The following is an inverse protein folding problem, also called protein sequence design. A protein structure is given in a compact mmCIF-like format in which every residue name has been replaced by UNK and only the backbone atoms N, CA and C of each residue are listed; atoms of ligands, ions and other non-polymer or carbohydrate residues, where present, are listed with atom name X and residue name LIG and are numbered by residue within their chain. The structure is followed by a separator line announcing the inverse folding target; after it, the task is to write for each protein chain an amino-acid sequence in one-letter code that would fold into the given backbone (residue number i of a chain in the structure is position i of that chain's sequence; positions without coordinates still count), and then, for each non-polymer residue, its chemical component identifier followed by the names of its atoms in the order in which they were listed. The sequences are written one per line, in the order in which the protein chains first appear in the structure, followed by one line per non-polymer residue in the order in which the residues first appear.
data_IF_032842552022
#
_entry.id   IF_032842552022
#
_cell.length_a   1.000
_cell.length_b   1.000
_cell.length_c   1.000
_cell.angle_alpha   90.00
_cell.angle_beta   90.00
_cell.angle_gamma   90.00
#
_symmetry.space_group_name_H-M   'P 1'
#
loop_
_entity.id
_entity.type
_entity.pdbx_description
1 polymer ?
#
# COMPACT_ATOMS: atom_id res chain seq x y z
N UNK A 1 8.90 3.62 2.29
CA UNK A 1 8.88 1.95 2.86
C UNK A 1 10.65 0.92 3.03
N UNK A 2 10.82 0.86 1.81
CA UNK A 2 11.81 0.18 1.78
C UNK A 2 13.12 0.21 2.40
N UNK A 3 14.02 1.57 2.22
CA UNK A 3 14.85 1.83 2.57
C UNK A 3 14.72 2.22 4.00
N UNK A 4 13.67 2.52 4.62
CA UNK A 4 12.79 2.67 5.32
C UNK A 4 13.58 1.36 6.62
N UNK A 5 13.14 0.48 6.48
CA UNK A 5 13.04 -0.60 6.65
C UNK A 5 14.45 -1.46 6.62
N UNK A 6 15.21 -1.07 5.44
CA UNK A 6 16.71 -1.54 6.00
C UNK A 6 17.59 -1.06 6.89
N UNK A 7 16.81 0.50 7.02
CA UNK A 7 18.04 1.08 7.89
C UNK A 7 17.36 1.09 9.54
N UNK A 8 16.36 0.24 10.12
CA UNK A 8 16.14 -0.15 11.03
C UNK A 8 17.04 -0.80 11.75
N UNK A 9 17.14 -0.76 13.38
CA UNK A 9 17.73 -1.89 13.55
C UNK A 9 16.98 -3.42 13.81
N UNK A 10 17.66 -4.14 13.48
CA UNK A 10 17.05 -5.48 13.26
C UNK A 10 16.31 -5.95 14.57
N UNK A 11 16.86 -5.72 15.68
CA UNK A 11 16.97 -5.92 17.22
C UNK A 11 15.83 -5.13 17.76
N UNK A 12 15.87 -3.96 16.61
CA UNK A 12 14.87 -3.20 17.52
C UNK A 12 13.51 -3.42 17.38
N UNK A 13 12.76 -2.13 18.32
CA UNK A 13 11.66 -2.56 18.96
C UNK A 13 10.67 -2.65 17.61
N UNK A 14 10.44 -1.25 16.64
CA UNK A 14 10.13 -1.32 15.11
C UNK A 14 9.99 -2.00 14.40
N UNK A 15 11.54 -2.94 14.16
CA UNK A 15 11.53 -4.13 13.13
C UNK A 15 10.76 -5.14 14.05
N UNK A 16 10.90 -5.44 15.50
CA UNK A 16 10.49 -6.60 15.67
C UNK A 16 8.30 -6.62 15.47
N UNK A 17 8.24 -4.97 15.80
CA UNK A 17 6.64 -4.98 15.42
C UNK A 17 6.68 -5.33 14.04
N UNK A 18 6.94 -4.93 12.89
CA UNK A 18 6.86 -4.93 11.23
C UNK A 18 6.79 -6.63 11.50
N UNK A 19 7.22 -7.41 11.83
CA UNK A 19 7.66 -8.97 11.68
C UNK A 19 6.29 -9.54 12.52
N UNK A 20 5.50 -9.20 13.99
CA UNK A 20 4.24 -9.35 14.46
C UNK A 20 3.37 -8.57 13.96
N UNK A 21 3.26 -7.29 13.04
CA UNK A 21 2.03 -7.39 12.79
C UNK A 21 2.14 -7.74 11.39
N UNK A 22 2.64 -8.57 10.63
CA UNK A 22 2.61 -9.52 9.41
C UNK A 22 3.05 -10.70 9.12
N UNK A 23 2.66 -11.41 10.07
CA UNK A 23 3.05 -13.37 10.58
C UNK A 23 3.51 -14.08 8.97
N UNK A 24 2.34 -13.26 7.96
CA UNK A 24 2.79 -14.43 6.48
C UNK A 24 3.50 -14.09 5.74
N UNK A 25 4.44 -12.56 6.38
CA UNK A 25 5.67 -12.32 5.43
C UNK A 25 6.87 -12.74 6.11
N UNK A 26 7.84 -13.32 5.41
CA UNK A 26 9.07 -14.06 5.90
C UNK A 26 9.85 -12.96 6.53
N UNK A 27 10.85 -12.85 7.46
CA UNK A 27 11.67 -12.60 8.22
C UNK A 27 12.91 -11.83 7.09
N UNK A 28 13.07 -12.42 6.18
CA UNK A 28 13.46 -12.12 4.71
C UNK A 28 12.60 -11.28 3.85
N UNK A 29 11.57 -11.33 3.80
CA UNK A 29 10.91 -10.15 3.38
C UNK A 29 10.69 -9.05 4.11
N UNK A 30 10.97 -8.88 5.40
CA UNK A 30 10.60 -7.73 6.21
C UNK A 30 11.75 -6.61 6.36
N UNK A 31 12.90 -7.78 6.36
CA UNK A 31 14.46 -7.19 5.99
C UNK A 31 14.73 -6.55 4.87
N UNK A 32 14.38 -7.28 3.61
CA UNK A 32 14.02 -6.32 2.53
C UNK A 32 13.17 -5.31 1.77
N UNK A 33 12.62 -5.03 3.15
CA UNK A 33 11.25 -4.03 2.84
C UNK A 33 10.07 -4.04 1.66
N UNK A 34 10.13 -5.41 1.50
CA UNK A 34 8.93 -6.24 0.67
C UNK A 34 7.71 -5.87 1.44
N UNK A 35 7.34 -4.75 1.14
CA UNK A 35 5.54 -4.79 1.12
C UNK A 35 4.63 -3.96 0.29
N UNK A 36 3.40 -4.79 0.05
CA UNK A 36 2.31 -3.93 -1.26
C UNK A 36 2.19 -2.74 -0.35
N UNK A 37 1.03 -2.12 -1.43
CA UNK A 37 0.37 -1.02 -0.78
C UNK A 37 -0.62 -1.13 0.42
N UNK A 38 -1.49 -2.41 0.32
CA UNK A 38 -2.41 -2.21 1.05
C UNK A 38 -1.80 -2.37 2.61
N UNK A 39 -0.53 -3.45 3.13
CA UNK A 39 0.11 -3.31 3.90
C UNK A 39 1.06 -2.23 4.15
N UNK A 40 1.64 -1.59 3.79
CA UNK A 40 2.08 0.03 3.81
C UNK A 40 0.64 1.25 4.39
N UNK A 41 -0.25 1.25 3.81
CA UNK A 41 -1.83 1.95 4.41
C UNK A 41 -2.03 1.09 5.42
N UNK A 42 -2.05 -0.02 5.72
CA UNK A 42 -2.44 -0.77 7.49
C UNK A 42 -1.17 0.05 8.40
N UNK A 43 -0.28 -0.15 7.98
CA UNK A 43 0.83 1.04 8.87
C UNK A 43 0.82 2.07 9.04
N UNK A 44 0.47 2.82 8.28
CA UNK A 44 -0.01 4.37 8.24
C UNK A 44 -0.82 4.82 8.97
N UNK A 45 -1.87 4.13 9.07
CA UNK A 45 -3.14 4.15 10.40
C UNK A 45 -3.34 3.33 11.45
N UNK A 46 -1.70 2.65 11.74
CA UNK A 46 -1.31 2.16 12.97
C UNK A 46 -0.70 2.77 14.16
N UNK A 47 -1.84 3.51 14.91
CA UNK A 47 -0.64 3.90 16.09
C UNK A 47 0.41 3.09 16.64
N UNK A 48 -0.09 2.03 17.37
CA UNK A 48 1.08 1.17 17.77
C UNK A 48 2.21 1.23 17.30
N UNK A 49 2.33 0.44 16.03
CA UNK A 49 3.33 0.61 14.75
C UNK A 49 4.20 1.97 15.25
N UNK A 50 3.88 3.33 15.45
CA UNK A 50 4.81 4.73 15.58
C UNK A 50 5.12 4.86 17.30
N UNK A 51 4.58 3.67 18.05
CA UNK A 51 4.12 3.59 19.30
C UNK A 51 5.99 2.91 19.70
N UNK A 52 5.99 2.15 18.63
CA UNK A 52 7.00 1.18 18.71
C UNK A 52 8.43 1.78 18.24
N UNK A 53 8.82 3.03 18.21
CA UNK A 53 9.65 3.95 17.01
C UNK A 53 10.29 4.22 17.73
N UNK A 54 11.67 4.58 17.83
CA UNK A 54 12.52 5.55 18.64
C UNK A 54 12.08 6.97 17.81
N UNK A 55 13.10 7.98 18.61
CA UNK A 55 12.76 9.54 18.07
C UNK A 55 13.30 9.56 16.51
N UNK A 56 14.74 9.14 15.96
CA UNK A 56 14.58 8.45 14.27
C UNK A 56 13.75 8.40 13.91
N UNK A 57 13.84 6.68 13.91
CA UNK A 57 12.71 6.31 13.17
C UNK A 57 11.30 6.77 13.24
N UNK A 58 10.63 7.51 14.22
CA UNK A 58 9.40 8.45 14.25
C UNK A 58 9.64 9.34 13.40
N UNK A 59 10.84 10.37 12.91
CA UNK A 59 10.68 11.65 12.16
C UNK A 59 10.74 11.35 11.08
N UNK A 60 11.71 10.01 10.52
CA UNK A 60 11.35 9.25 9.38
C UNK A 60 9.93 9.04 8.92
N UNK A 61 9.77 7.90 9.31
CA UNK A 61 8.36 7.47 9.70
C UNK A 61 7.27 9.03 9.20
N UNK A 62 7.00 10.10 10.35
CA UNK A 62 6.24 10.81 10.31
C UNK A 62 6.38 12.14 8.86
N UNK A 63 7.90 12.38 8.45
CA UNK A 63 7.84 12.83 7.58
C UNK A 63 7.69 12.01 6.06
N UNK A 64 7.51 10.51 5.93
CA UNK A 64 6.83 9.65 4.79
C UNK A 64 5.93 9.75 4.53
N UNK A 65 4.87 9.75 5.73
CA UNK A 65 3.47 9.77 6.14
C UNK A 65 3.15 11.28 5.37
N UNK A 66 3.63 12.07 5.79
CA UNK A 66 3.71 13.78 5.35
C UNK A 66 3.91 13.66 3.67
N UNK A 67 4.43 13.10 3.25
CA UNK A 67 4.68 12.95 1.50
C UNK A 67 3.65 12.22 1.32
N UNK A 68 3.44 10.81 1.84
CA UNK A 68 2.50 9.98 1.09
C UNK A 68 0.94 11.01 1.12
N UNK A 69 0.46 11.94 2.31
CA UNK A 69 -0.79 12.38 1.90
C UNK A 69 -0.85 13.73 1.61
N UNK A 70 0.60 13.97 1.06
CA UNK A 70 0.20 16.13 1.00
C UNK A 70 0.75 15.69 -0.89
N UNK A 71 1.44 14.59 -1.41
CA UNK A 71 1.93 14.67 -2.88
C UNK A 71 1.93 13.37 -3.52
N UNK A 72 1.97 12.43 -2.64
CA UNK A 72 1.87 11.20 -3.57
C UNK A 72 0.44 10.68 -3.87
N UNK A 73 -0.51 11.44 -3.25
CA UNK A 73 -2.07 11.15 -3.57
C UNK A 73 -2.59 12.07 -4.79
N UNK A 74 -4.10 12.21 -4.00
CA UNK A 74 -5.13 12.79 -5.19
C UNK A 74 -4.55 14.32 -5.40
N UNK A 75 -3.92 15.37 -4.21
CA UNK A 75 -3.31 16.29 -4.16
C UNK A 75 -2.24 16.55 -4.43
N UNK A 76 -1.58 17.24 -4.66
CA UNK A 76 -0.11 18.21 -4.81
C UNK A 76 0.01 19.37 -3.93
N UNK A 77 0.65 19.01 -2.50
CA UNK A 77 0.09 19.94 -1.80
C UNK A 77 1.48 21.47 -2.34
N UNK A 78 0.87 22.93 -1.86
CA UNK A 78 1.69 24.13 -2.71
C UNK A 78 3.45 23.75 -2.04
N UNK A 79 3.54 23.13 -0.51
CA UNK A 79 4.78 22.79 0.12
C UNK A 79 4.92 21.75 -0.51
N UNK A 80 4.83 20.99 -1.05
CA UNK A 80 5.59 19.45 -1.28
C UNK A 80 6.90 19.40 -1.59
N UNK A 81 7.71 20.71 -1.91
CA UNK A 81 9.28 20.35 -2.05
C UNK A 81 9.71 20.64 -0.86
N UNK A 82 9.18 21.29 0.36
CA UNK A 82 9.70 21.08 1.51
C UNK A 82 9.34 19.57 2.06
N UNK A 83 8.38 19.26 1.84
CA UNK A 83 8.29 18.19 2.57
C UNK A 83 8.83 16.79 2.35
N UNK A 84 9.13 16.97 0.96
CA UNK A 84 10.12 15.79 0.41
C UNK A 84 11.61 16.46 0.79
N UNK A 85 11.89 17.94 0.95
CA UNK A 85 13.48 17.77 1.55
C UNK A 85 13.16 17.55 2.63
N UNK A 86 12.44 17.55 3.81
CA UNK A 86 12.22 17.21 4.85
C UNK A 86 12.27 15.73 5.36
N UNK A 87 11.89 14.99 4.44
CA UNK A 87 11.34 13.17 4.23
C UNK A 87 13.04 12.89 3.90
N UNK A 88 13.83 14.05 2.89
CA UNK A 88 15.14 12.86 2.76
C UNK A 88 16.20 13.22 4.02
N UNK A 89 16.33 14.47 4.49
CA UNK A 89 16.73 14.34 5.71
C UNK A 89 16.60 13.40 6.69
N UNK A 90 15.48 13.46 7.14
CA UNK A 90 15.05 12.35 7.99
C UNK A 90 15.96 10.91 7.67
N UNK A 91 15.61 10.29 6.32
CA UNK A 91 15.61 9.44 6.08
C UNK A 91 17.49 9.48 6.23
N UNK A 92 17.97 10.86 5.79
CA UNK A 92 19.73 10.69 5.93
C UNK A 92 19.98 10.12 7.29
N UNK A 93 19.48 11.30 8.09
CA UNK A 93 19.42 11.45 9.34
C UNK A 93 19.60 9.91 10.29
N UNK A 94 18.01 9.11 9.93
CA UNK A 94 18.17 7.39 10.11
C UNK A 94 19.11 6.13 9.60
N UNK A 95 19.88 6.74 8.30
CA UNK A 95 20.99 5.74 7.72
C UNK A 95 20.20 5.29 6.52
N UNK A 96 19.12 6.33 5.92
CA UNK A 96 18.66 5.38 4.46
C UNK A 96 19.09 5.57 3.86
N UNK A 97 20.47 5.09 2.87
CA UNK A 97 20.62 4.85 1.55
C UNK A 97 19.75 5.67 0.39
N UNK A 98 19.70 6.75 0.06
CA UNK A 98 19.02 6.90 -1.53
C UNK A 98 18.89 6.23 -2.50
N UNK A 99 17.87 5.40 -2.40
CA UNK A 99 16.92 4.95 -3.96
C UNK A 99 17.01 5.24 -5.42
N UNK A 100 16.94 5.41 -6.37
CA UNK A 100 16.72 5.83 -7.46
C UNK A 100 15.12 6.33 -7.61
N UNK A 101 14.21 5.63 -7.42
CA UNK A 101 13.18 6.33 -6.78
C UNK A 101 12.90 7.55 -6.55
N UNK A 102 13.73 7.48 -5.12
CA UNK A 102 13.94 8.88 -3.78
C UNK A 102 14.56 9.94 -4.80
N UNK A 103 15.70 9.65 -5.52
CA UNK A 103 16.75 10.70 -6.23
C UNK A 103 15.37 10.91 -7.55
N UNK A 104 14.53 10.48 -8.05
CA UNK A 104 14.15 10.79 -9.06
C UNK A 104 12.93 11.68 -8.74
N UNK A 105 12.04 11.12 -7.52
CA UNK A 105 11.42 12.06 -6.52
C UNK A 105 11.73 13.65 -6.42
N UNK A 106 12.80 13.63 -5.51
CA UNK A 106 13.38 14.75 -5.55
C UNK A 106 13.55 15.97 -6.63
N UNK A 107 14.65 14.83 -7.82
CA UNK A 107 15.01 15.87 -8.57
C UNK A 107 14.18 16.21 -9.86
N UNK A 108 12.93 15.48 -9.58
CA UNK A 108 11.50 16.04 -10.68
C UNK A 108 10.14 16.37 -10.03
N UNK A 109 10.29 16.27 -8.65
CA UNK A 109 8.82 16.92 -8.34
C UNK A 109 8.07 17.77 -8.70
N UNK A 110 8.55 18.81 -8.79
CA UNK A 110 8.32 19.76 -9.63
C UNK A 110 7.23 19.65 -10.72
N UNK A 111 7.92 18.23 -12.22
CA UNK A 111 7.51 18.09 -13.13
C UNK A 111 5.99 17.18 -12.91
N UNK A 112 5.97 17.08 -11.90
CA UNK A 112 4.57 15.86 -11.58
C UNK A 112 3.43 16.29 -11.84
N UNK A 113 2.14 15.86 -12.21
CA UNK A 113 0.87 16.37 -12.42
C UNK A 113 0.28 16.97 -10.43
N UNK A 114 -0.71 17.46 -10.84
CA UNK A 114 -0.84 18.27 -9.49
C UNK A 114 -2.04 16.64 -8.64
N UNK A 115 -2.22 16.24 -9.74
CA UNK A 115 -3.48 14.80 -9.18
C UNK A 115 -2.34 13.34 -9.39
N UNK A 116 -1.34 12.84 -8.57
CA UNK A 116 -0.41 11.73 -8.85
C UNK A 116 -1.79 10.40 -8.19
N UNK A 117 -2.49 10.20 -7.70
CA UNK A 117 -3.25 9.07 -7.31
C UNK A 117 -4.09 8.96 -8.81
N UNK A 118 -4.78 9.46 -9.73
CA UNK A 118 -5.44 9.36 -11.05
C UNK A 118 -4.41 8.80 -11.73
N UNK A 119 -3.00 9.11 -12.14
CA UNK A 119 -2.31 8.16 -12.37
C UNK A 119 -1.95 7.61 -12.24
N UNK A 120 -1.80 6.94 -11.12
CA UNK A 120 -0.78 5.78 -10.16
C UNK A 120 -1.59 4.70 -10.82
N UNK A 121 -0.92 3.46 -10.59
CA UNK A 121 -1.48 1.99 -11.19
C UNK A 121 -1.50 1.49 -9.69
N UNK A 122 -2.19 2.45 -8.85
CA UNK A 122 -2.98 1.59 -7.78
C UNK A 122 -4.09 0.34 -8.41
N UNK A 123 -4.97 0.55 -9.40
CA UNK A 123 -6.00 0.15 -10.18
C UNK A 123 -5.50 -1.38 -10.35
N UNK A 124 -4.18 -1.41 -11.25
CA UNK A 124 -3.61 -2.34 -11.43
C UNK A 124 -3.05 -3.53 -11.10
N UNK A 125 -2.51 -3.19 -9.60
CA UNK A 125 -1.64 -3.58 -8.45
C UNK A 125 -3.04 -4.35 -7.93
N UNK A 126 -4.36 -3.81 -7.58
CA UNK A 126 -5.27 -4.33 -6.91
C UNK A 126 -5.63 -5.18 -7.76
N UNK A 127 -5.81 -5.19 -9.49
CA UNK A 127 -6.66 -6.49 -9.89
C UNK A 127 -5.45 -7.35 -9.58
N UNK A 128 -4.30 -7.42 -9.63
CA UNK A 128 -3.47 -8.32 -9.63
C UNK A 128 -3.93 -9.31 -8.15
N UNK A 129 -4.10 -8.49 -7.49
CA UNK A 129 -4.49 -9.03 -5.74
C UNK A 129 -5.82 -9.77 -5.66
N UNK A 130 -6.86 -9.09 -6.41
CA UNK A 130 -8.17 -9.77 -6.47
C UNK A 130 -7.96 -11.29 -6.99
N UNK A 131 -7.56 -11.00 -8.83
CA UNK A 131 -7.21 -11.81 -9.56
C UNK A 131 -6.55 -13.34 -8.79
N UNK A 132 -5.93 -13.12 -8.24
CA UNK A 132 -4.92 -13.80 -7.23
C UNK A 132 -6.29 -14.48 -6.42
N UNK A 133 -7.28 -13.76 -5.40
CA UNK A 133 -7.63 -14.39 -4.91
C UNK A 133 -9.34 -15.26 -5.40
N UNK A 134 -8.99 -14.93 -6.89
CA UNK A 134 -9.98 -15.07 -7.42
C UNK A 134 -9.71 -16.48 -7.75
N UNK A 135 -8.53 -17.03 -8.25
CA UNK A 135 -7.35 -18.18 -9.33
C UNK A 135 -7.69 -19.00 -7.91
N UNK A 136 -7.56 -18.51 -6.70
CA UNK A 136 -7.17 -19.47 -5.70
C UNK A 136 -8.68 -20.63 -5.09
N UNK A 137 -9.57 -19.64 -5.74
CA UNK A 137 -10.89 -20.01 -4.94
C UNK A 137 -11.20 -21.21 -6.39
N UNK A 138 -10.78 -20.82 -7.30
CA UNK A 138 -11.44 -21.73 -8.69
C UNK A 138 -10.15 -22.63 -9.26
N UNK A 139 -8.78 -23.44 -8.27
CA UNK A 139 -8.18 -23.89 -8.61
C UNK A 139 -7.48 -24.23 -9.48
N UNK A 140 -6.96 -22.59 -9.77
CA UNK A 140 -6.42 -22.25 -11.36
C UNK A 140 -6.82 -22.20 -12.47
N UNK A 141 -8.27 -22.83 -12.30
CA UNK A 141 -9.11 -22.82 -13.51
C UNK A 141 -9.62 -21.47 -14.19
N UNK A 142 -9.23 -21.23 -15.07
CA UNK A 142 -9.69 -20.06 -16.10
C UNK A 142 -10.44 -19.92 -17.03
N UNK A 143 -11.89 -19.96 -16.67
CA UNK A 143 -13.25 -19.60 -17.27
C UNK A 143 -14.10 -19.00 -17.51
N UNK A 144 -14.87 -19.05 -18.30
CA UNK A 144 -15.23 -18.34 -18.20
C UNK A 144 -16.60 -17.34 -17.07
N UNK A 145 -16.68 -18.70 -16.49
CA UNK A 145 -17.70 -19.02 -15.34
C UNK A 145 -16.71 -17.66 -14.38
N UNK A 146 -15.57 -18.20 -13.78
CA UNK A 146 -14.66 -17.59 -13.28
C UNK A 146 -14.72 -15.84 -13.44
N UNK A 147 -14.24 -15.68 -14.64
CA UNK A 147 -14.25 -14.27 -14.80
C UNK A 147 -15.55 -13.21 -14.99
N UNK A 148 -16.53 -14.81 -15.32
CA UNK A 148 -18.15 -13.86 -14.79
C UNK A 148 -18.64 -13.38 -13.16
N UNK A 149 -18.13 -14.40 -12.05
CA UNK A 149 -18.03 -14.21 -10.77
C UNK A 149 -16.97 -12.62 -9.99
N UNK A 150 -15.97 -12.51 -10.59
CA UNK A 150 -15.11 -11.16 -10.94
C UNK A 150 -16.03 -10.06 -11.15
N UNK A 151 -16.24 -10.05 -12.55
CA UNK A 151 -17.50 -8.90 -12.75
C UNK A 151 -18.40 -8.72 -12.10
N UNK A 152 -19.19 -9.78 -11.52
CA UNK A 152 -20.29 -9.59 -11.10
C UNK A 152 -19.90 -9.23 -9.27
N UNK A 153 -18.69 -9.59 -8.55
CA UNK A 153 -17.98 -9.27 -7.61
C UNK A 153 -17.70 -7.40 -7.31
N UNK A 154 -17.25 -7.15 -8.63
CA UNK A 154 -16.81 -5.65 -9.07
C UNK A 154 -18.23 -4.81 -8.99
N UNK A 155 -19.16 -5.82 -9.81
CA UNK A 155 -20.36 -4.63 -9.80
C UNK A 155 -21.04 -4.74 -8.47
N UNK A 156 -21.32 -6.11 -7.42
CA UNK A 156 -21.75 -5.68 -6.13
C UNK A 156 -21.27 -4.95 -5.58
N UNK A 157 -19.75 -4.49 -5.37
CA UNK A 157 -19.25 -4.03 -4.71
C UNK A 157 -19.42 -2.39 -5.31
N UNK A 158 -19.89 -2.07 -5.86
CA UNK A 158 -20.02 -0.94 -6.39
C UNK A 158 -21.79 0.04 -5.10
N UNK A 159 -21.42 0.58 -4.13
CA UNK A 159 -22.12 1.34 -3.47
C UNK A 159 -23.09 2.24 -3.74
N UNK A 160 -22.96 2.80 -4.73
CA UNK A 160 -24.24 3.56 -5.65
C UNK A 160 -25.07 2.75 -6.05
N UNK A 161 -25.08 1.40 -6.58
CA UNK A 161 -25.79 0.75 -7.15
C UNK A 161 -26.86 -0.68 -6.14
N UNK A 162 -27.94 -0.36 -6.28
CA UNK A 162 -29.03 -0.90 -5.11
C UNK A 162 -29.17 -2.32 -6.12
N UNK A 163 -28.56 -3.63 -5.48
CA UNK A 163 -28.51 -4.67 -5.91
C UNK A 163 -29.35 -5.41 -5.05
N UNK A 164 -30.55 -6.35 -5.46
CA UNK A 164 -30.92 -7.73 -4.97
C UNK A 164 -31.41 -8.91 -5.73
N UNK A 165 -30.30 -9.71 -5.18
CA UNK A 165 -30.51 -10.97 -5.68
C UNK A 165 -31.89 -11.51 -5.91
N UNK A 166 -32.14 -11.99 -6.98
CA UNK A 166 -33.38 -13.09 -7.18
C UNK A 166 -32.85 -13.96 -7.53
N UNK A 167 -33.77 -15.16 -6.82
CA UNK A 167 -33.28 -16.22 -6.51
C UNK A 167 -34.56 -16.84 -7.51
N UNK A 168 -34.44 -17.14 -8.86
CA UNK A 168 -35.36 -17.65 -9.52
C UNK A 168 -35.53 -19.41 -9.09
N UNK A 169 -36.24 -19.72 -7.82
CA UNK A 169 -36.38 -20.98 -7.14
C UNK A 169 -37.38 -21.53 -8.41
N UNK A 170 -36.79 -22.41 -9.54
CA UNK A 170 -37.50 -23.50 -9.99
C UNK A 170 -38.49 -24.44 -8.64
N UNK A 171 -39.80 -24.44 -8.67
CA UNK A 171 -40.40 -25.47 -7.70
C UNK A 171 -40.13 -26.58 -8.79
N UNK A 172 -39.68 -27.71 -8.42
CA UNK A 172 -40.03 -29.01 -9.08
C UNK A 172 -41.18 -29.28 -8.52
N UNK A 173 -41.83 -29.39 -9.63
CA UNK A 173 -43.21 -30.05 -9.80
C UNK A 173 -43.39 -31.51 -9.10
N UNK A 174 -44.39 -31.93 -8.42
CA UNK A 174 -44.47 -33.12 -7.35
C UNK A 174 -44.75 -34.01 -8.62
#
# INVERSE_FOLDING_TARGET
MKQFTRALDKDGRCFNYLCRAFPRLTSEKVKAGIFNGPQIRKLIKDTEFQNSMNTLECAAWKSFVQVVNNFLGNTKAANHARLISTMIEAFQKLGCLISIKMHFLFSHMEKFPENLGAMSDEQGERFHQDMRQIEERYQGRWDAVMMADYCWSLKRDNTAAAHTRESKKRRFMP
#
